data_IF_546871850544
#
_entry.id   IF_546871850544
#
_cell.length_a   1.000
_cell.length_b   1.000
_cell.length_c   1.000
_cell.angle_alpha   90.00
_cell.angle_beta   90.00
_cell.angle_gamma   90.00
#
_symmetry.space_group_name_H-M   'P 1'
#
loop_
_entity.id
_entity.type
_entity.pdbx_description
1 polymer ?
#
# COMPACT_ATOMS: atom_id res chain seq x y z
N UNK A 1 -0.57 14.87 -2.28
CA UNK A 1 0.25 15.88 -3.56
C UNK A 1 -0.03 17.65 -3.22
N UNK A 2 -1.06 17.94 -3.19
CA UNK A 2 -1.35 19.55 -2.60
C UNK A 2 0.00 19.82 -1.79
N UNK A 3 0.51 19.55 -0.60
CA UNK A 3 1.52 19.68 0.18
C UNK A 3 3.05 19.80 -0.44
N UNK A 4 3.07 18.81 -1.33
CA UNK A 4 4.11 18.46 -2.24
C UNK A 4 4.47 20.23 -3.44
N UNK A 5 3.10 20.50 -4.11
CA UNK A 5 2.50 21.26 -5.20
C UNK A 5 2.96 22.64 -4.00
N UNK A 6 2.47 23.28 -2.99
CA UNK A 6 2.84 24.46 -2.39
C UNK A 6 4.01 24.22 -1.57
N UNK A 7 5.36 23.43 -1.76
CA UNK A 7 6.76 23.77 -1.24
C UNK A 7 7.26 23.36 -2.35
N UNK A 8 8.45 24.23 -2.44
CA UNK A 8 9.83 23.68 -3.06
C UNK A 8 10.28 22.76 -1.90
N UNK A 9 9.56 21.37 -2.05
CA UNK A 9 10.24 20.54 -1.41
C UNK A 9 11.45 19.35 -2.33
N UNK A 10 12.57 19.35 -1.20
CA UNK A 10 13.41 18.71 -1.45
C UNK A 10 14.04 17.35 -1.10
N UNK A 11 14.11 16.18 -1.57
CA UNK A 11 14.16 14.93 -1.13
C UNK A 11 12.74 14.00 -0.91
N UNK A 12 12.86 13.17 -0.09
CA UNK A 12 12.05 12.13 0.20
C UNK A 12 10.93 12.58 1.54
N UNK A 13 9.66 12.96 1.11
CA UNK A 13 8.86 13.22 1.71
C UNK A 13 7.63 11.88 1.60
N UNK A 14 7.11 10.90 1.36
CA UNK A 14 6.44 10.14 1.80
C UNK A 14 7.05 9.04 1.13
N UNK A 15 6.52 7.76 2.34
CA UNK A 15 7.11 6.28 1.78
C UNK A 15 5.64 5.68 1.64
N UNK A 16 4.99 5.04 0.68
CA UNK A 16 4.14 3.48 0.54
C UNK A 16 4.76 2.43 0.73
N UNK A 17 4.24 2.03 1.48
CA UNK A 17 4.74 0.68 1.78
C UNK A 17 3.81 -0.54 1.26
N UNK A 18 3.83 -1.19 0.37
CA UNK A 18 2.56 -2.16 0.17
C UNK A 18 3.46 -3.73 0.51
N UNK A 19 2.39 -4.81 0.51
CA UNK A 19 2.92 -6.12 0.96
C UNK A 19 2.82 -6.80 -0.55
N UNK A 20 2.43 -6.18 -1.49
CA UNK A 20 2.94 -6.94 -2.53
C UNK A 20 3.20 -5.68 -3.82
N UNK A 21 4.30 -6.38 -4.76
CA UNK A 21 5.34 -5.83 -5.73
C UNK A 21 3.87 -5.08 -6.93
N UNK A 22 3.41 -6.00 -6.92
CA UNK A 22 1.77 -5.53 -8.36
C UNK A 22 1.18 -4.65 -7.50
N UNK A 23 0.71 -4.43 -6.46
CA UNK A 23 0.13 -3.22 -6.26
C UNK A 23 0.89 -1.78 -6.18
N UNK A 24 1.87 -1.66 -5.82
CA UNK A 24 3.17 -0.84 -6.09
C UNK A 24 3.08 -0.09 -7.21
N UNK A 25 3.38 -1.12 -8.20
CA UNK A 25 2.97 -0.80 -9.79
C UNK A 25 1.61 0.05 -10.03
N UNK A 26 0.54 -0.26 -9.47
CA UNK A 26 -0.59 -0.04 -10.10
C UNK A 26 -0.78 1.54 -8.88
N UNK A 27 -0.54 1.10 -7.86
CA UNK A 27 -0.57 2.48 -6.67
C UNK A 27 0.51 4.06 -8.04
N UNK A 28 1.50 3.41 -8.65
CA UNK A 28 2.31 4.48 -9.51
C UNK A 28 1.52 4.77 -10.26
N UNK A 29 0.95 4.07 -10.81
CA UNK A 29 0.24 4.97 -12.29
C UNK A 29 -1.17 5.60 -11.71
N UNK A 30 -1.52 5.17 -10.87
CA UNK A 30 -2.66 6.34 -10.26
C UNK A 30 -2.34 7.53 -9.83
N UNK A 31 -1.30 7.74 -9.07
CA UNK A 31 -0.53 8.64 -8.57
C UNK A 31 0.24 9.34 -10.05
N UNK A 32 0.37 8.93 -10.95
CA UNK A 32 1.65 9.43 -11.73
C UNK A 32 0.24 10.52 -13.02
N UNK A 33 -1.19 9.96 -12.70
CA UNK A 33 -2.06 10.43 -13.83
C UNK A 33 -2.58 11.76 -13.62
N UNK A 34 -2.64 11.98 -11.87
CA UNK A 34 -3.13 13.32 -11.36
C UNK A 34 -1.77 14.36 -11.50
N UNK A 35 -0.96 13.73 -11.40
CA UNK A 35 0.23 14.67 -11.42
C UNK A 35 0.85 14.83 -12.79
N UNK A 36 0.58 14.51 -13.68
CA UNK A 36 0.91 14.82 -14.77
C UNK A 36 -0.15 15.62 -15.77
N UNK A 37 -1.79 15.52 -15.44
CA UNK A 37 -3.13 16.45 -15.78
C UNK A 37 -2.84 17.65 -14.51
N UNK A 38 -1.74 17.79 -13.17
CA UNK A 38 -2.02 18.92 -12.72
C UNK A 38 -0.21 19.91 -13.46
N UNK A 39 0.04 19.12 -13.96
CA UNK A 39 2.05 19.53 -14.37
C UNK A 39 2.61 19.84 -13.25
N UNK A 40 2.37 19.13 -12.24
CA UNK A 40 2.91 19.41 -10.93
C UNK A 40 4.57 18.28 -10.83
N UNK A 41 5.77 18.90 -10.24
CA UNK A 41 7.31 18.86 -10.59
C UNK A 41 7.21 17.75 -9.17
N UNK A 42 6.16 16.41 -9.35
CA UNK A 42 6.34 15.30 -8.03
C UNK A 42 7.45 14.42 -8.79
N UNK A 43 8.58 13.52 -8.32
CA UNK A 43 9.00 12.39 -8.70
C UNK A 43 8.78 11.04 -7.48
N UNK A 44 7.75 10.32 -8.53
CA UNK A 44 7.33 8.80 -7.83
C UNK A 44 8.35 8.05 -8.67
N UNK A 45 8.82 7.04 -7.23
CA UNK A 45 9.49 5.64 -7.91
C UNK A 45 9.09 4.59 -6.95
N UNK A 46 9.50 3.44 -7.64
CA UNK A 46 9.26 2.15 -7.03
C UNK A 46 10.71 1.55 -6.26
N UNK A 47 10.87 1.44 -5.14
CA UNK A 47 12.20 0.21 -4.98
C UNK A 47 11.51 -1.07 -4.27
N UNK A 48 11.98 -1.36 -5.30
CA UNK A 48 11.49 -3.37 -4.64
C UNK A 48 12.65 -4.52 -4.89
N UNK A 49 12.48 -5.28 -4.72
CA UNK A 49 13.30 -6.67 -5.29
C UNK A 49 13.72 -6.40 -6.57
N UNK A 50 13.37 -6.11 -7.41
CA UNK A 50 13.39 -5.88 -8.75
C UNK A 50 14.14 -5.28 -9.97
N UNK A 51 13.70 -3.89 -8.92
CA UNK A 51 14.93 -2.20 -9.19
C UNK A 51 16.08 -2.93 -9.31
N UNK A 52 16.87 -2.19 -10.21
CA UNK A 52 18.05 -2.09 -9.93
C UNK A 52 19.36 -1.66 -9.49
N UNK A 53 20.47 -2.49 -9.24
CA UNK A 53 21.03 -1.73 -8.33
C UNK A 53 21.94 -0.16 -8.50
N UNK A 54 21.88 0.10 -10.00
CA UNK A 54 22.37 1.43 -10.28
C UNK A 54 20.72 2.53 -9.74
N UNK A 55 19.21 2.24 -10.20
CA UNK A 55 18.77 2.78 -9.52
C UNK A 55 18.73 2.68 -8.06
N UNK A 56 18.72 1.56 -7.08
CA UNK A 56 18.47 1.84 -5.96
C UNK A 56 19.95 2.78 -5.48
N UNK A 57 20.78 2.50 -5.96
CA UNK A 57 22.17 3.82 -5.47
C UNK A 57 21.41 5.16 -5.78
N UNK A 58 21.48 5.58 -6.58
CA UNK A 58 21.13 6.92 -7.09
C UNK A 58 19.79 7.57 -6.14
N UNK A 59 19.11 6.82 -5.51
CA UNK A 59 17.65 6.69 -5.04
C UNK A 59 18.40 7.31 -3.42
N UNK A 60 19.19 7.05 -2.88
CA UNK A 60 20.04 6.84 -1.86
C UNK A 60 20.86 8.32 -1.85
N UNK A 61 21.42 8.88 -3.00
CA UNK A 61 22.02 10.37 -2.84
C UNK A 61 20.96 11.51 -3.22
N UNK A 62 20.28 10.86 -4.52
CA UNK A 62 18.89 11.63 -5.13
C UNK A 62 17.15 11.08 -4.89
N UNK A 63 16.77 10.89 -3.69
CA UNK A 63 15.62 10.18 -3.63
C UNK A 63 14.33 11.08 -3.96
N UNK A 64 13.27 10.40 -4.36
CA UNK A 64 12.44 10.62 -5.31
C UNK A 64 11.68 11.19 -3.65
N UNK A 65 10.51 12.32 -4.48
CA UNK A 65 9.18 13.06 -3.60
C UNK A 65 8.59 11.35 -2.88
N UNK A 66 7.97 10.58 -3.31
CA UNK A 66 7.41 9.89 -3.22
C UNK A 66 8.00 8.24 -3.64
N UNK A 67 7.94 7.35 -2.39
CA UNK A 67 8.97 6.09 -2.74
C UNK A 67 8.11 4.88 -2.72
N UNK A 68 7.33 4.07 -3.25
CA UNK A 68 6.71 2.90 -3.16
C UNK A 68 7.69 1.94 -2.95
N UNK A 69 7.24 0.83 -1.94
CA UNK A 69 8.32 0.40 -1.28
C UNK A 69 8.00 -1.30 -1.19
N UNK A 70 8.16 -2.07 -0.45
CA UNK A 70 7.95 -3.11 0.44
C UNK A 70 8.56 -3.32 1.84
N UNK A 71 8.11 -4.14 2.78
CA UNK A 71 8.84 -3.58 3.89
C UNK A 71 10.06 -4.25 4.39
N UNK A 72 10.64 -5.47 3.06
CA UNK A 72 11.79 -5.82 3.37
C UNK A 72 12.57 -4.88 2.41
N UNK A 73 12.51 -4.44 1.55
CA UNK A 73 12.93 -2.87 1.04
C UNK A 73 12.85 -1.68 1.60
N UNK A 74 12.39 -1.41 2.63
CA UNK A 74 12.38 -0.52 3.59
C UNK A 74 13.39 -0.73 4.76
N UNK A 75 13.38 -2.19 5.27
CA UNK A 75 14.28 -2.50 6.31
C UNK A 75 15.66 -2.01 5.82
N UNK A 76 16.18 -2.59 4.62
CA UNK A 76 17.07 -2.48 3.76
C UNK A 76 17.67 -1.07 3.44
N UNK A 77 16.67 -0.75 3.10
CA UNK A 77 17.26 1.01 3.08
C UNK A 77 17.64 1.58 4.43
N UNK A 78 16.61 1.47 5.28
CA UNK A 78 17.03 1.92 6.64
C UNK A 78 18.31 1.80 7.15
N UNK A 79 19.37 0.56 6.95
CA UNK A 79 20.40 -0.19 7.48
C UNK A 79 21.72 0.33 6.64
N UNK A 80 21.66 1.29 5.81
CA UNK A 80 22.53 2.31 5.17
C UNK A 80 22.82 3.18 5.88
N UNK A 81 24.11 3.55 5.60
CA UNK A 81 24.63 4.43 6.91
C UNK A 81 24.06 6.01 6.08
N UNK A 82 23.72 6.17 4.94
CA UNK A 82 22.98 6.90 4.21
C UNK A 82 21.53 7.23 5.04
N UNK A 83 21.04 7.19 5.27
CA UNK A 83 19.36 6.94 5.77
C UNK A 83 19.28 7.77 6.83
N UNK A 84 20.37 8.54 7.40
CA UNK A 84 19.95 9.92 8.42
C UNK A 84 19.82 10.61 7.45
N UNK A 85 20.30 10.75 6.38
CA UNK A 85 20.65 11.83 5.05
C UNK A 85 19.08 11.77 4.30
N UNK A 86 19.26 10.40 4.15
CA UNK A 86 18.01 10.05 3.04
C UNK A 86 16.45 10.45 3.61
N UNK A 87 16.19 9.87 5.17
CA UNK A 87 14.98 10.27 5.76
C UNK A 87 14.95 11.89 6.54
N UNK A 88 15.87 12.92 6.54
CA UNK A 88 15.63 13.53 7.11
C UNK A 88 14.87 14.77 6.86
N UNK A 89 14.10 14.59 5.78
CA UNK A 89 12.47 15.46 5.15
C UNK A 89 11.75 14.76 5.32
N UNK A 90 11.57 13.33 5.79
CA UNK A 90 10.47 12.19 5.71
C UNK A 90 9.26 12.72 6.85
N UNK A 91 8.10 13.03 6.06
CA UNK A 91 6.88 13.41 6.96
C UNK A 91 6.15 12.53 7.17
N UNK A 92 5.58 11.33 6.25
CA UNK A 92 5.12 10.66 5.64
C UNK A 92 5.33 8.54 5.91
N UNK A 93 4.96 7.87 6.84
CA UNK A 93 4.53 6.70 6.08
C UNK A 93 3.30 6.01 5.70
N UNK A 94 2.90 5.48 5.11
CA UNK A 94 1.57 5.15 4.08
C UNK A 94 1.93 3.18 4.53
N UNK A 95 0.78 2.89 5.05
CA UNK A 95 1.05 1.52 5.01
C UNK A 95 -0.10 0.87 4.52
N UNK A 96 -0.18 0.15 3.29
CA UNK A 96 -1.03 -0.76 2.12
C UNK A 96 -1.42 -1.78 3.19
N UNK A 97 -2.89 -1.88 3.06
CA UNK A 97 -3.37 -3.44 2.95
C UNK A 97 -2.96 -3.74 4.12
N UNK A 98 -3.04 -3.06 5.78
CA UNK A 98 -2.30 -3.38 6.91
C UNK A 98 -2.62 -4.32 7.27
N UNK A 99 -3.86 -4.70 7.14
CA UNK A 99 -4.38 -6.13 7.56
C UNK A 99 -3.75 -7.50 7.55
N UNK A 100 -3.62 -7.84 6.35
CA UNK A 100 -2.28 -8.46 6.02
C UNK A 100 -1.20 -8.74 6.45
N UNK A 101 -0.61 -7.23 7.33
CA UNK A 101 0.81 -7.45 7.98
C UNK A 101 0.81 -7.60 9.48
N UNK A 102 -0.40 -7.14 9.98
CA UNK A 102 -0.77 -7.33 11.29
C UNK A 102 0.05 -8.51 12.74
N UNK A 103 -0.74 -9.72 11.76
CA UNK A 103 -0.57 -10.84 12.67
C UNK A 103 1.24 -11.79 11.93
N UNK A 104 1.64 -10.72 11.09
CA UNK A 104 2.83 -11.66 9.74
C UNK A 104 4.37 -11.38 10.37
N UNK A 105 5.22 -12.08 10.23
CA UNK A 105 6.86 -11.66 10.31
C UNK A 105 7.32 -10.54 9.72
N UNK A 106 6.47 -10.00 8.31
CA UNK A 106 7.12 -8.66 7.92
C UNK A 106 6.30 -7.61 8.53
N UNK A 107 5.00 -8.00 8.72
CA UNK A 107 4.82 -6.81 9.69
C UNK A 107 5.13 -6.31 10.99
N UNK A 108 5.74 -7.57 11.66
CA UNK A 108 6.80 -7.41 12.65
C UNK A 108 8.22 -6.63 12.17
N UNK A 109 8.90 -6.91 11.24
CA UNK A 109 10.02 -6.44 10.64
C UNK A 109 9.73 -5.44 10.57
N UNK A 110 8.22 -4.75 10.04
CA UNK A 110 8.34 -3.37 9.48
C UNK A 110 7.70 -2.27 10.48
N UNK A 111 6.84 -2.93 11.89
CA UNK A 111 6.61 -1.77 12.90
C UNK A 111 8.63 -1.97 13.65
N UNK A 112 9.51 -2.27 13.80
CA UNK A 112 10.73 -2.41 13.71
C UNK A 112 11.14 -1.10 13.15
N UNK A 113 11.03 -1.49 11.57
CA UNK A 113 11.40 -0.48 10.48
C UNK A 113 10.87 1.09 11.09
N UNK A 114 9.35 1.07 11.36
CA UNK A 114 8.99 2.16 11.36
C UNK A 114 9.05 2.91 12.72
N UNK A 115 9.66 2.08 13.40
CA UNK A 115 9.96 2.62 14.90
C UNK A 115 11.81 2.96 15.09
N UNK A 116 12.29 2.40 14.01
CA UNK A 116 13.45 3.33 13.70
C UNK A 116 13.11 4.62 13.01
N UNK A 117 12.67 4.46 12.11
CA UNK A 117 12.20 5.90 11.18
C UNK A 117 11.72 7.05 12.13
N UNK A 118 10.87 6.54 12.83
CA UNK A 118 10.17 7.32 14.39
C UNK A 118 11.45 8.09 14.85
N UNK A 119 12.43 7.67 15.34
CA UNK A 119 14.22 8.13 16.09
C UNK A 119 14.91 8.52 14.85
N UNK A 120 14.46 8.83 13.71
CA UNK A 120 15.42 9.31 12.57
C UNK A 120 14.19 10.67 12.65
N UNK A 121 12.86 10.91 12.50
CA UNK A 121 12.01 11.61 12.05
C UNK A 121 11.27 12.10 12.97
N UNK A 122 10.90 12.91 13.96
CA UNK A 122 10.04 13.09 15.25
C UNK A 122 8.45 13.30 14.63
N UNK A 123 8.61 13.97 13.64
CA UNK A 123 7.28 14.30 13.48
C UNK A 123 6.47 13.15 12.01
N UNK A 124 7.21 12.40 12.27
CA UNK A 124 6.60 11.21 11.21
C UNK A 124 5.32 11.14 11.83
N UNK A 125 4.23 11.10 10.50
CA UNK A 125 2.64 10.47 10.37
C UNK A 125 2.80 9.21 9.74
N UNK A 126 2.24 8.43 10.63
CA UNK A 126 1.65 6.87 9.96
C UNK A 126 0.52 7.13 9.66
N UNK A 127 0.12 6.14 8.63
CA UNK A 127 -1.42 6.23 7.92
C UNK A 127 -1.30 4.46 7.40
N UNK A 128 -2.24 3.90 8.21
CA UNK A 128 -2.81 2.51 7.74
C UNK A 128 -3.83 2.92 6.76
N UNK A 129 -3.95 1.94 5.43
CA UNK A 129 -4.96 2.07 4.70
C UNK A 129 -5.41 0.36 4.96
N UNK A 130 -7.06 -0.09 4.62
CA UNK A 130 -7.10 -1.61 4.80
C UNK A 130 -8.51 -1.57 4.53
N UNK A 131 -8.76 -2.48 3.32
CA UNK A 131 -10.05 -2.52 2.83
C UNK A 131 -10.73 -2.92 4.22
N UNK A 132 -11.41 -4.37 4.61
CA UNK A 132 -12.42 -4.59 5.58
C UNK A 132 -11.64 -5.17 6.82
N UNK A 133 -11.71 -5.01 7.77
CA UNK A 133 -11.08 -5.57 8.63
C UNK A 133 -12.16 -5.61 10.16
N UNK A 134 -11.98 -6.65 10.80
CA UNK A 134 -12.86 -7.23 12.18
C UNK A 134 -13.10 -6.61 13.26
N UNK A 135 -11.25 -6.55 13.22
CA UNK A 135 -10.97 -5.35 14.96
C UNK A 135 -10.14 -4.67 14.58
N UNK A 136 -10.71 -3.29 13.84
CA UNK A 136 -10.02 -2.08 13.59
C UNK A 136 -9.21 -1.39 14.81
N UNK A 137 -9.02 -1.81 15.86
CA UNK A 137 -8.29 -0.65 17.02
C UNK A 137 -7.26 -1.93 17.21
N UNK A 138 -7.47 -3.12 16.93
CA UNK A 138 -6.06 -3.90 16.95
C UNK A 138 -4.81 -3.60 15.69
N UNK A 139 -5.57 -3.30 14.50
CA UNK A 139 -4.81 -2.67 13.31
C UNK A 139 -4.35 -1.16 14.00
N UNK A 140 -4.99 -0.41 14.39
CA UNK A 140 -5.02 1.26 14.35
C UNK A 140 -3.61 0.59 16.05
N UNK A 141 -3.47 0.17 16.59
CA UNK A 141 -2.90 -0.52 17.99
C UNK A 141 -1.16 -1.04 17.28
N UNK A 142 -1.21 -1.41 16.32
CA UNK A 142 -0.11 -2.04 15.30
C UNK A 142 0.62 -0.92 14.90
N UNK A 143 0.28 0.09 14.18
CA UNK A 143 0.67 1.21 13.56
C UNK A 143 1.56 2.26 14.11
N UNK A 144 0.75 2.42 15.60
CA UNK A 144 0.60 3.76 16.66
C UNK A 144 0.91 3.25 17.73
N UNK A 145 2.59 4.42 17.89
CA UNK A 145 3.10 4.32 19.21
C UNK A 145 2.25 4.71 20.89
N UNK A 146 1.04 4.96 20.36
CA UNK A 146 0.16 5.47 21.55
C UNK A 146 -1.15 4.51 21.36
N UNK A 147 -1.47 3.92 22.00
CA UNK A 147 -2.90 3.72 21.92
C UNK A 147 -4.36 4.08 22.38
N UNK A 148 -3.95 5.69 22.93
CA UNK A 148 -4.90 6.05 22.70
C UNK A 148 -5.29 7.00 21.80
N UNK A 149 -4.83 7.43 20.76
CA UNK A 149 -4.39 8.91 19.95
C UNK A 149 -4.36 8.51 17.97
N UNK A 150 -4.87 7.14 18.13
CA UNK A 150 -4.97 6.96 16.15
C UNK A 150 -6.33 6.85 15.85
N UNK A 151 -6.99 8.14 15.18
CA UNK A 151 -8.08 7.73 14.95
C UNK A 151 -8.17 7.03 13.76
N UNK A 152 -9.21 6.21 13.94
CA UNK A 152 -9.63 5.36 12.86
C UNK A 152 -11.08 6.08 12.34
N UNK A 153 -10.92 5.93 10.88
CA UNK A 153 -11.59 6.99 10.02
C UNK A 153 -12.10 5.63 8.93
N UNK A 154 -13.86 5.58 9.09
CA UNK A 154 -14.69 4.32 8.41
C UNK A 154 -15.13 5.38 7.39
N UNK A 155 -14.32 4.88 5.74
CA UNK A 155 -15.15 5.43 4.21
C UNK A 155 -17.03 5.21 4.55
N UNK A 156 -18.05 5.69 4.21
CA UNK A 156 -19.51 5.47 4.10
C UNK A 156 -19.38 3.97 2.87
N UNK A 157 -20.28 3.16 3.34
CA UNK A 157 -20.62 2.21 3.01
C UNK A 157 -21.04 2.52 1.64
N UNK A 158 -20.72 1.85 0.70
CA UNK A 158 -21.10 1.96 -0.62
C UNK A 158 -22.32 1.61 -1.21
N UNK A 159 -22.86 1.15 -2.26
CA UNK A 159 -24.29 0.50 -2.87
C UNK A 159 -24.09 -0.47 -2.00
N UNK A 160 -25.29 -1.04 -1.16
CA UNK A 160 -25.25 -2.55 -0.61
C UNK A 160 -24.91 -3.00 -1.46
N UNK A 161 -24.35 -4.40 -1.60
CA UNK A 161 -23.81 -5.39 -2.49
C UNK A 161 -25.52 -6.84 -2.81
N UNK A 162 -25.77 -6.70 -4.23
CA UNK A 162 -27.01 -7.46 -4.60
C UNK A 162 -26.25 -8.75 -4.43
N UNK A 163 -26.52 -9.53 -3.57
CA UNK A 163 -25.86 -10.59 -3.53
C UNK A 163 -27.62 -12.18 -4.11
N UNK A 164 -26.66 -12.86 -5.18
CA UNK A 164 -27.93 -14.02 -5.34
C UNK A 164 -27.11 -14.99 -5.67
N UNK A 165 -27.59 -16.60 -5.31
CA UNK A 165 -27.28 -17.82 -5.87
C UNK A 165 -27.28 -17.93 -6.71
N UNK A 166 -26.23 -18.29 -7.75
CA UNK A 166 -26.49 -18.74 -8.92
C UNK A 166 -26.99 -20.06 -9.20
N UNK A 167 -27.98 -20.20 -9.99
CA UNK A 167 -28.23 -21.75 -9.92
C UNK A 167 -27.97 -22.18 -11.57
N UNK A 168 -27.19 -22.92 -11.40
CA UNK A 168 -26.58 -23.57 -12.70
C UNK A 168 -27.41 -24.43 -13.47
N UNK A 169 -27.36 -24.56 -14.66
CA UNK A 169 -28.05 -25.32 -15.77
C UNK A 169 -27.48 -26.67 -16.00
N UNK A 170 -26.25 -27.15 -15.10
CA UNK A 170 -25.58 -28.45 -15.16
C UNK A 170 -25.31 -28.56 -13.99
N UNK A 171 -25.56 -29.96 -13.27
CA UNK A 171 -25.96 -30.18 -12.21
C UNK A 171 -24.34 -30.45 -12.08
N UNK A 172 -24.07 -30.65 -10.55
CA UNK A 172 -22.35 -30.62 -9.93
C UNK A 172 -22.53 -32.16 -10.50
N UNK A 173 -20.90 -32.63 -11.11
CA UNK A 173 -20.69 -33.97 -11.11
C UNK A 173 -20.32 -34.63 -9.52
N UNK A 174 -20.76 -36.14 -9.46
CA UNK A 174 -20.39 -36.67 -8.32
C UNK A 174 -19.45 -37.00 -7.88
N UNK A 175 -18.70 -36.64 -8.53
CA UNK A 175 -17.18 -36.85 -8.63
C UNK A 175 -16.10 -35.40 -8.33
N UNK A 176 -15.25 -34.90 -8.00
CA UNK A 176 -14.50 -33.99 -8.09
C UNK A 176 -14.95 -32.88 -7.54
N UNK A 177 -13.77 -31.80 -7.09
CA UNK A 177 -13.44 -30.59 -6.34
C UNK A 177 -13.75 -29.45 -7.59
N UNK A 178 -14.17 -29.25 -8.37
CA UNK A 178 -13.98 -28.43 -8.94
C UNK A 178 -15.24 -28.14 -9.60
N UNK A 179 -15.54 -26.57 -9.76
CA UNK A 179 -16.50 -25.54 -10.35
C UNK A 179 -16.63 -25.87 -11.56
N UNK A 180 -15.80 -26.58 -12.18
CA UNK A 180 -16.13 -26.54 -14.01
C UNK A 180 -17.36 -26.34 -14.63
N UNK A 181 -17.77 -26.80 -14.12
CA UNK A 181 -19.50 -27.14 -15.07
C UNK A 181 -20.23 -26.11 -14.70
N UNK A 182 -19.56 -25.08 -13.87
CA UNK A 182 -20.50 -23.90 -13.53
C UNK A 182 -19.96 -22.25 -14.53
N UNK A 183 -18.82 -22.36 -15.15
CA UNK A 183 -17.89 -21.60 -16.21
C UNK A 183 -19.04 -20.82 -16.86
N UNK A 184 -19.12 -21.47 -17.46
CA UNK A 184 -20.53 -21.13 -18.87
C UNK A 184 -21.64 -20.22 -18.51
N UNK A 185 -22.27 -20.66 -17.34
CA UNK A 185 -23.22 -19.86 -16.24
C UNK A 185 -22.31 -18.44 -15.44
N UNK A 186 -21.74 -18.79 -15.33
CA UNK A 186 -20.69 -17.36 -14.71
C UNK A 186 -20.15 -16.80 -15.95
N UNK A 187 -19.46 -16.54 -16.76
CA UNK A 187 -19.40 -16.04 -18.07
C UNK A 187 -20.88 -15.37 -18.24
N UNK A 188 -22.03 -15.88 -18.76
CA UNK A 188 -22.63 -15.12 -19.38
C UNK A 188 -23.44 -14.71 -18.28
N UNK A 189 -23.45 -14.56 -17.22
CA UNK A 189 -23.88 -13.41 -15.92
C UNK A 189 -22.70 -12.26 -15.12
N UNK A 190 -21.04 -12.52 -15.74
CA UNK A 190 -20.15 -11.92 -16.35
C UNK A 190 -20.30 -10.76 -17.15
N UNK A 191 -21.15 -11.17 -18.36
CA UNK A 191 -21.27 -10.55 -19.49
C UNK A 191 -22.70 -9.63 -19.59
N UNK A 192 -23.39 -9.69 -18.79
CA UNK A 192 -24.61 -9.00 -18.30
C UNK A 192 -24.03 -7.83 -17.67
N UNK A 193 -23.04 -7.64 -17.21
CA UNK A 193 -22.44 -6.45 -16.43
C UNK A 193 -21.17 -5.57 -17.31
N UNK A 194 -21.31 -4.40 -16.97
CA UNK A 194 -20.17 -3.50 -17.81
C UNK A 194 -18.92 -3.62 -17.37
N UNK A 195 -18.82 -4.12 -15.62
CA UNK A 195 -17.67 -4.53 -14.91
C UNK A 195 -17.91 -5.17 -13.85
N UNK A 196 -16.78 -6.21 -13.49
CA UNK A 196 -16.79 -7.53 -12.90
C UNK A 196 -15.42 -6.97 -11.61
#
# INVERSE_FOLDING_TARGET
LIELESSEFFGLHTIYVSPLKALASDIKRNLMIPIEEMGLNIRVEDRTGDTTAAIKRRQRVDPPHILLTTPESLALLISFPESKTLFANLKRIVVDEIHALVESKRGHQLVLAISRLQSLCANLRKIGLSATVDRPEEVANFISDNKANCPIIFAKSGVDPNISMLKTKTLPPWAGAGATYAIPDVLEKISDHKTT
#
